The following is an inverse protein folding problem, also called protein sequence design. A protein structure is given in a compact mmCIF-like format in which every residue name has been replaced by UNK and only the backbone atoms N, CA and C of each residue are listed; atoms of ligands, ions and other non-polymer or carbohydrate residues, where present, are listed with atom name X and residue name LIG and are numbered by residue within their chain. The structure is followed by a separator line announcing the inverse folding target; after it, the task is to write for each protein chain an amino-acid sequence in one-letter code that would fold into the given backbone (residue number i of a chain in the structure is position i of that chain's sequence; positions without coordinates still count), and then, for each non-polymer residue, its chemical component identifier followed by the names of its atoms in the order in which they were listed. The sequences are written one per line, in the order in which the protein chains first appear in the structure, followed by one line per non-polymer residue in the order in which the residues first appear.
data_IF_809566215551
#
_entry.id   IF_809566215551
#
_cell.length_a   1.000
_cell.length_b   1.000
_cell.length_c   1.000
_cell.angle_alpha   90.00
_cell.angle_beta   90.00
_cell.angle_gamma   90.00
#
_symmetry.space_group_name_H-M   'P 1'
#
loop_
_entity.id
_entity.type
_entity.pdbx_description
1 polymer ?
#
# COMPACT_ATOMS: atom_id res chain seq x y z
N UNK A 1 10.25 -8.66 -0.28
CA UNK A 1 9.40 -8.30 0.98
C UNK A 1 8.84 -6.69 0.26
N UNK A 2 7.73 -5.69 0.37
CA UNK A 2 7.14 -4.60 -0.05
C UNK A 2 7.26 -3.52 0.98
N UNK A 3 7.91 -3.17 1.40
CA UNK A 3 7.74 -1.93 2.79
C UNK A 3 6.65 -0.68 2.46
N UNK A 4 5.76 -0.72 3.56
CA UNK A 4 5.25 0.61 3.13
C UNK A 4 5.28 2.18 4.09
N UNK A 5 5.78 3.48 3.31
CA UNK A 5 6.07 4.37 3.95
C UNK A 5 5.81 5.57 3.61
N UNK A 6 4.84 7.00 4.51
CA UNK A 6 4.47 7.93 3.85
C UNK A 6 5.68 8.67 3.79
N UNK A 7 6.31 9.19 2.61
CA UNK A 7 6.58 10.46 2.19
C UNK A 7 5.99 11.74 1.97
N UNK A 8 6.62 13.16 2.32
CA UNK A 8 6.47 14.16 1.54
C UNK A 8 6.70 14.90 0.23
N UNK A 9 6.27 15.87 0.24
CA UNK A 9 6.49 16.38 -1.14
C UNK A 9 7.87 16.15 -1.30
N UNK A 10 9.00 16.73 -0.47
CA UNK A 10 10.41 16.97 -0.56
C UNK A 10 10.95 15.29 -0.30
N UNK A 11 10.18 14.06 -0.35
CA UNK A 11 10.65 13.16 0.15
C UNK A 11 10.86 12.67 1.35
N UNK A 12 10.59 13.60 2.21
CA UNK A 12 10.73 13.58 3.87
C UNK A 12 9.99 12.14 4.23
N UNK A 13 10.16 11.28 5.26
CA UNK A 13 9.96 10.48 6.13
C UNK A 13 8.92 11.00 6.67
N UNK A 14 7.82 10.37 6.80
CA UNK A 14 6.65 11.12 8.00
C UNK A 14 6.08 9.42 8.96
N UNK A 15 6.04 8.58 8.16
CA UNK A 15 5.47 7.41 8.75
C UNK A 15 6.26 6.39 8.00
N UNK A 16 6.05 5.10 8.41
CA UNK A 16 6.50 3.63 8.00
C UNK A 16 5.49 2.60 9.11
N UNK A 17 5.22 1.86 8.13
CA UNK A 17 4.93 -0.17 8.67
C UNK A 17 5.79 -0.62 8.98
N UNK A 18 5.60 -1.32 10.29
CA UNK A 18 6.78 -2.18 11.04
C UNK A 18 6.55 -3.36 10.41
N UNK A 19 5.20 -3.92 9.99
CA UNK A 19 5.31 -5.34 8.70
C UNK A 19 5.63 -4.84 7.53
N UNK A 20 5.98 -5.60 6.41
CA UNK A 20 6.20 -5.07 4.91
C UNK A 20 5.04 -6.26 4.33
N UNK A 21 4.86 -5.87 3.12
CA UNK A 21 4.13 -7.38 2.82
C UNK A 21 4.86 -8.24 1.97
N UNK A 22 4.53 -9.64 2.48
CA UNK A 22 5.19 -10.41 2.03
C UNK A 22 4.64 -10.84 0.74
N UNK A 23 5.47 -10.84 -0.17
CA UNK A 23 5.02 -11.04 -1.77
C UNK A 23 4.42 -12.52 -1.38
N UNK A 24 3.72 -13.18 -2.02
CA UNK A 24 3.34 -14.79 -2.09
C UNK A 24 2.56 -14.53 -3.71
N UNK A 25 2.48 -16.10 -4.06
CA UNK A 25 1.68 -16.23 -5.37
C UNK A 25 0.03 -15.71 -5.33
N UNK A 26 -0.31 -15.41 -3.87
CA UNK A 26 -1.53 -15.27 -4.16
C UNK A 26 -1.77 -13.41 -4.21
N UNK A 27 -0.60 -12.88 -4.39
CA UNK A 27 -0.63 -11.84 -5.38
C UNK A 27 -0.95 -11.74 -6.47
N UNK A 28 -0.54 -12.61 -7.49
CA UNK A 28 -0.11 -12.41 -8.45
C UNK A 28 -1.57 -13.21 -9.20
N UNK A 29 -2.50 -13.84 -8.13
CA UNK A 29 -3.36 -14.27 -8.39
C UNK A 29 -5.20 -13.72 -8.26
N UNK A 30 -4.83 -12.45 -7.98
CA UNK A 30 -5.73 -11.25 -7.96
C UNK A 30 -5.77 -10.55 -8.85
N UNK A 31 -7.72 -10.18 -9.20
CA UNK A 31 -8.00 -10.11 -10.73
C UNK A 31 -7.91 -8.42 -10.62
N UNK A 32 -6.70 -7.97 -11.59
CA UNK A 32 -6.26 -6.86 -12.56
C UNK A 32 -7.63 -6.20 -12.50
N UNK A 33 -9.00 -6.40 -12.73
CA UNK A 33 -10.21 -5.62 -12.42
C UNK A 33 -10.65 -5.30 -11.47
N UNK A 34 -10.48 -6.09 -10.40
CA UNK A 34 -10.94 -5.69 -8.85
C UNK A 34 -9.72 -5.43 -8.30
N UNK A 35 -8.56 -5.55 -8.15
CA UNK A 35 -7.41 -4.92 -7.50
C UNK A 35 -7.00 -4.36 -7.99
N UNK A 36 -6.87 -3.31 -9.40
CA UNK A 36 -5.73 -3.04 -9.78
C UNK A 36 -4.80 -2.29 -9.13
N UNK A 37 -5.27 -1.72 -8.27
CA UNK A 37 -3.74 -1.13 -7.54
C UNK A 37 -2.85 -2.42 -7.04
N UNK A 38 -3.67 -3.13 -5.72
CA UNK A 38 -2.87 -4.01 -5.55
C UNK A 38 -2.25 -5.57 -6.07
N UNK A 39 -2.32 -5.69 -7.19
CA UNK A 39 -2.29 -6.32 -8.88
C UNK A 39 -1.03 -5.93 -9.15
N UNK A 40 -0.81 -4.59 -9.26
CA UNK A 40 0.06 -3.88 -9.78
C UNK A 40 1.21 -4.16 -8.86
N UNK A 41 1.07 -4.06 -7.81
CA UNK A 41 2.27 -4.32 -6.91
C UNK A 41 3.46 -5.12 -7.20
N UNK A 42 4.49 -4.97 -7.00
CA UNK A 42 6.06 -6.02 -7.47
C UNK A 42 6.86 -5.90 -6.07
N UNK A 43 7.72 -6.84 -6.21
CA UNK A 43 8.71 -6.89 -4.86
C UNK A 43 9.83 -5.98 -5.31
N UNK A 44 10.07 -5.77 -6.56
CA UNK A 44 11.51 -5.44 -7.17
C UNK A 44 10.91 -3.69 -7.97
N UNK A 45 9.84 -3.31 -6.98
CA UNK A 45 9.76 -1.49 -8.36
C UNK A 45 8.82 -1.06 -6.69
N UNK A 46 8.82 0.26 -7.01
CA UNK A 46 8.16 1.01 -6.54
C UNK A 46 6.80 1.38 -6.45
N UNK A 47 5.78 1.71 -5.86
CA UNK A 47 4.44 2.29 -6.10
C UNK A 47 4.37 3.46 -5.69
N UNK A 48 3.59 4.44 -6.12
CA UNK A 48 3.55 5.24 -5.08
C UNK A 48 1.52 5.78 -5.36
N UNK A 49 0.94 5.92 -3.94
CA UNK A 49 -0.54 6.15 -3.78
C UNK A 49 -0.80 7.64 -3.50
N UNK A 50 -1.29 8.70 -4.07
CA UNK A 50 -1.49 10.31 -3.46
C UNK A 50 -2.81 9.72 -3.03
N UNK A 51 -3.55 10.74 -2.36
CA UNK A 51 -4.45 10.95 -1.92
C UNK A 51 -5.98 10.70 -2.39
N UNK A 52 -6.22 11.44 -3.68
CA UNK A 52 -7.13 10.31 -4.69
C UNK A 52 -7.06 9.08 -4.75
N UNK A 53 -6.11 8.50 -4.68
CA UNK A 53 -5.95 7.09 -4.77
C UNK A 53 -6.44 6.15 -3.49
N UNK A 54 -5.76 6.71 -2.47
CA UNK A 54 -6.31 6.06 -0.83
C UNK A 54 -7.53 5.69 -1.01
N UNK A 55 -9.06 6.13 -1.35
CA UNK A 55 -10.13 5.66 -1.03
C UNK A 55 -10.34 3.96 -1.97
N UNK A 56 -9.98 4.64 -3.06
CA UNK A 56 -9.94 3.01 -4.15
C UNK A 56 -8.73 1.90 -3.42
N UNK A 57 -8.01 2.12 -2.50
CA UNK A 57 -6.72 1.45 -2.53
C UNK A 57 -7.68 0.70 -1.33
N UNK A 58 -8.18 1.83 0.11
CA UNK A 58 -8.90 1.09 1.29
C UNK A 58 -9.73 0.18 1.08
N UNK A 59 -10.65 0.76 0.07
CA UNK A 59 -11.88 -1.02 -0.78
C UNK A 59 -11.37 -1.94 -1.44
N UNK A 60 -10.00 -2.09 -2.29
CA UNK A 60 -9.14 -2.99 -2.20
C UNK A 60 -8.84 -3.67 -1.07
N UNK A 61 -8.06 -2.91 0.22
CA UNK A 61 -8.01 -4.03 1.10
C UNK A 61 -9.01 -4.74 2.07
N UNK A 62 -10.30 -4.24 1.64
CA UNK A 62 -11.76 -4.32 2.34
C UNK A 62 -11.80 -5.98 1.52
N UNK A 63 -12.17 -5.81 0.50
CA UNK A 63 -12.18 -7.46 0.15
C UNK A 63 -11.02 -8.36 -0.36
N UNK A 64 -9.72 -7.67 -0.12
CA UNK A 64 -8.49 -8.19 0.28
C UNK A 64 -8.63 -10.18 0.33
N UNK A 65 -8.62 -11.12 -0.32
CA UNK A 65 -8.28 -12.54 0.19
C UNK A 65 -7.74 -12.85 1.61
N UNK A 66 -8.11 -13.22 2.42
CA UNK A 66 -7.08 -13.66 3.89
C UNK A 66 -5.36 -13.84 3.81
N UNK A 67 -5.25 -14.71 2.51
CA UNK A 67 -4.00 -15.19 2.42
C UNK A 67 -3.04 -14.58 1.70
N UNK A 68 -3.56 -13.03 1.25
CA UNK A 68 -2.67 -11.80 1.09
C UNK A 68 -2.91 -10.87 1.94
N UNK A 69 -3.03 -10.91 3.17
CA UNK A 69 -3.95 -10.00 4.40
C UNK A 69 -2.42 -10.80 5.28
N UNK A 70 -2.90 -9.98 6.52
CA UNK A 70 -1.70 -9.68 7.51
C UNK A 70 -1.45 -8.68 8.40
N UNK A 71 -0.73 -8.66 9.13
CA UNK A 71 -0.66 -7.37 10.33
C UNK A 71 -0.10 -6.08 9.85
N UNK A 72 0.61 -6.20 8.12
CA UNK A 72 0.42 -5.07 7.11
C UNK A 72 -0.91 -4.28 6.42
N UNK A 73 -2.16 -5.27 6.62
CA UNK A 73 -3.21 -4.41 6.12
C UNK A 73 -3.59 -3.00 6.97
N UNK A 74 -3.56 -3.67 8.55
CA UNK A 74 -4.10 -2.55 9.63
C UNK A 74 -3.32 -1.27 9.07
N UNK A 75 -1.74 -1.78 9.39
CA UNK A 75 -0.62 -0.58 9.09
C UNK A 75 -1.08 0.53 7.67
N UNK A 76 -0.99 -0.64 6.58
CA UNK A 76 -1.87 0.40 5.85
C UNK A 76 -2.81 1.35 5.40
N UNK A 77 -3.64 0.65 6.22
CA UNK A 77 -4.92 1.62 6.92
C UNK A 77 -4.88 2.95 7.38
N UNK A 78 -3.87 2.62 8.33
CA UNK A 78 -2.97 3.73 9.12
C UNK A 78 -2.63 4.94 8.61
N UNK A 79 -1.95 3.93 7.51
CA UNK A 79 -0.56 4.86 7.14
C UNK A 79 -1.89 5.76 5.74
N UNK A 80 -2.69 5.52 5.79
CA UNK A 80 -3.25 6.22 4.70
C UNK A 80 -4.35 7.01 5.30
N UNK A 81 -4.76 7.00 6.78
CA UNK A 81 -4.85 7.75 7.76
C UNK A 81 -4.28 9.25 7.81
N UNK A 82 -3.03 8.90 7.44
CA UNK A 82 -1.45 10.14 7.57
C UNK A 82 -1.21 10.48 6.63
N UNK A 83 -1.91 9.99 5.27
CA UNK A 83 -1.73 10.74 4.19
C UNK A 83 -2.82 11.71 4.25
N UNK A 84 -4.35 11.28 3.83
CA UNK A 84 -5.39 12.11 4.12
C UNK A 84 -5.67 13.35 5.32
N UNK A 85 -5.10 13.12 6.04
CA UNK A 85 -4.52 14.20 7.13
C UNK A 85 -3.70 15.11 6.60
N UNK A 86 -3.03 14.79 5.98
CA UNK A 86 -1.75 16.16 5.40
C UNK A 86 -1.86 16.46 4.17
N UNK A 87 -1.31 17.69 3.70
CA UNK A 87 -1.18 17.96 2.41
C UNK A 87 0.48 17.17 1.87
N UNK A 88 0.06 17.17 0.23
CA UNK A 88 1.52 16.62 -0.11
C UNK A 88 2.01 15.19 0.27
N UNK A 89 1.37 14.44 1.23
CA UNK A 89 1.62 13.05 1.30
C UNK A 89 1.40 11.90 0.65
N UNK A 90 1.94 10.70 0.46
CA UNK A 90 2.25 9.80 -0.73
C UNK A 90 2.88 8.70 0.37
N UNK A 91 1.76 7.84 0.11
CA UNK A 91 1.84 6.34 0.66
C UNK A 91 2.67 5.41 -0.57
N UNK A 92 3.61 5.30 -0.52
CA UNK A 92 4.90 4.53 -1.14
C UNK A 92 4.86 2.76 -0.57
N UNK A 93 4.84 1.95 -1.62
CA UNK A 93 4.72 0.52 -1.38
C UNK A 93 6.20 0.51 -1.97
N UNK A 94 7.44 0.07 -1.25
CA UNK A 94 8.70 0.17 -1.56
C UNK A 94 9.15 -1.37 -1.76
N UNK A 95 9.59 -1.52 -2.80
CA UNK A 95 10.37 -3.07 -3.64
C UNK A 95 11.86 -3.07 -2.61
N UNK A 96 12.27 -4.20 -2.71
CA UNK A 96 13.56 -4.32 -2.64
C UNK A 96 14.50 -4.19 -3.47
#
# INVERSE_FOLDING_TARGET
MINLIVRGDNGRFVARAEAGVEWTAGFGDLSPTEFPMLWALTPYGDAVFNQRQIPLLLAELDRLPRACGGEWVQQARELCQVVERGTHRYLWFVGD
#
